data_IF_125252827318
#
_entry.id   IF_125252827318
#
_cell.length_a   1.000
_cell.length_b   1.000
_cell.length_c   1.000
_cell.angle_alpha   90.00
_cell.angle_beta   90.00
_cell.angle_gamma   90.00
#
_symmetry.space_group_name_H-M   'P 1'
#
loop_
_entity.id
_entity.type
_entity.pdbx_description
1 polymer ?
#
# COMPACT_ATOMS: atom_id res chain seq x y z
N UNK A 1 2.95 39.09 32.02
CA UNK A 1 2.12 39.81 31.18
C UNK A 1 0.66 39.55 31.18
N UNK A 2 -0.21 39.52 31.47
CA UNK A 2 -1.52 39.38 31.57
C UNK A 2 -2.29 40.34 30.93
N UNK A 3 -2.98 40.26 29.79
CA UNK A 3 -4.35 41.37 29.43
C UNK A 3 -5.45 40.45 28.42
N UNK A 4 -6.35 39.98 29.24
CA UNK A 4 -7.85 39.45 28.78
C UNK A 4 -8.21 40.95 28.49
N UNK A 5 -9.21 40.33 27.16
CA UNK A 5 -10.40 41.98 26.89
C UNK A 5 -11.18 40.80 25.79
N UNK A 6 -12.31 41.29 26.79
CA UNK A 6 -13.22 40.51 26.06
C UNK A 6 -14.27 41.72 25.41
N UNK A 7 -14.51 42.13 24.36
CA UNK A 7 -15.58 43.04 24.07
C UNK A 7 -16.86 41.89 23.29
N UNK A 8 -18.12 42.04 23.60
CA UNK A 8 -19.29 41.34 22.92
C UNK A 8 -19.70 42.30 21.95
N UNK A 9 -20.09 42.03 20.85
CA UNK A 9 -21.52 41.92 20.29
C UNK A 9 -22.68 41.29 18.95
N UNK A 10 -23.37 41.16 18.61
CA UNK A 10 -23.83 40.58 17.62
C UNK A 10 -24.98 41.75 16.86
N UNK A 11 -25.52 41.41 15.95
CA UNK A 11 -25.17 40.70 14.55
C UNK A 11 -25.70 41.52 13.11
N UNK A 12 -25.60 41.81 12.14
CA UNK A 12 -26.15 41.90 10.66
C UNK A 12 -26.38 41.24 9.82
N UNK A 13 -27.42 40.71 9.69
CA UNK A 13 -27.80 40.04 8.20
C UNK A 13 -27.69 41.09 7.12
N UNK A 14 -27.13 40.21 6.19
CA UNK A 14 -27.16 40.78 4.62
C UNK A 14 -27.98 39.16 3.66
N UNK A 15 -28.93 39.36 3.02
CA UNK A 15 -29.53 38.11 1.83
C UNK A 15 -28.71 38.49 0.88
N UNK A 16 -28.11 38.03 0.37
CA UNK A 16 -27.72 37.73 -0.84
C UNK A 16 -28.13 36.38 -1.20
N UNK A 17 -29.09 37.04 -2.72
CA UNK A 17 -30.07 35.61 -3.35
C UNK A 17 -29.41 35.61 -4.71
N UNK A 18 -28.37 34.57 -4.87
CA UNK A 18 -27.56 34.09 -5.63
C UNK A 18 -28.51 33.37 -6.68
N UNK A 19 -29.06 33.78 -7.31
CA UNK A 19 -29.86 32.68 -8.38
C UNK A 19 -28.76 31.24 -9.78
N UNK A 20 -28.61 30.50 -8.53
CA UNK A 20 -28.01 29.36 -9.29
C UNK A 20 -28.98 28.70 -10.36
N UNK A 21 -28.46 29.12 -11.81
CA UNK A 21 -29.10 28.13 -13.14
C UNK A 21 -28.14 27.05 -12.66
N UNK A 22 -29.40 26.06 -12.70
CA UNK A 22 -28.90 24.89 -12.59
C UNK A 22 -28.55 24.39 -13.83
N UNK A 23 -27.21 24.22 -14.30
CA UNK A 23 -26.93 23.40 -15.09
C UNK A 23 -27.30 22.11 -14.77
N UNK A 24 -28.29 20.81 -15.72
CA UNK A 24 -28.72 19.93 -15.42
C UNK A 24 -27.33 19.03 -16.38
N UNK A 25 -26.75 18.47 -15.51
CA UNK A 25 -26.03 17.35 -16.12
C UNK A 25 -27.06 16.37 -16.06
N UNK A 26 -26.28 15.41 -17.40
CA UNK A 26 -27.22 14.37 -17.59
C UNK A 26 -26.80 13.42 -17.08
N UNK A 27 -28.08 12.70 -16.51
CA UNK A 27 -27.80 11.29 -15.63
C UNK A 27 -26.92 10.55 -16.12
N UNK A 28 -25.77 10.04 -15.52
CA UNK A 28 -24.93 9.11 -15.94
C UNK A 28 -25.69 7.68 -16.50
N UNK A 29 -26.07 6.91 -17.46
CA UNK A 29 -26.45 5.97 -18.15
C UNK A 29 -25.78 4.56 -17.30
N UNK A 30 -24.84 4.48 -16.47
CA UNK A 30 -23.81 3.27 -16.27
C UNK A 30 -23.91 3.88 -15.10
N UNK A 31 -25.14 4.43 -14.26
CA UNK A 31 -24.73 5.05 -12.87
C UNK A 31 -25.69 3.96 -12.22
N UNK A 32 -24.84 2.83 -11.62
CA UNK A 32 -25.65 1.91 -10.73
C UNK A 32 -25.36 0.51 -10.28
N UNK A 33 -26.23 -0.27 -9.48
CA UNK A 33 -25.40 -1.31 -9.29
C UNK A 33 -26.40 -2.54 -9.91
N UNK A 34 -25.08 -3.44 -9.99
CA UNK A 34 -25.87 -4.80 -11.19
C UNK A 34 -26.41 -5.71 -10.26
N UNK A 35 -27.60 -5.41 -10.07
CA UNK A 35 -28.29 -6.52 -9.25
C UNK A 35 -28.72 -7.93 -9.56
N UNK A 36 -28.12 -8.43 -10.89
CA UNK A 36 -28.22 -9.36 -11.34
C UNK A 36 -26.80 -10.26 -11.73
N UNK A 37 -26.08 -9.45 -11.14
CA UNK A 37 -24.82 -10.00 -10.93
C UNK A 37 -24.03 -10.29 -9.42
N UNK A 38 -23.48 -11.24 -8.79
CA UNK A 38 -23.63 -11.74 -7.12
C UNK A 38 -21.92 -11.66 -7.07
N UNK A 39 -21.15 -11.25 -6.60
CA UNK A 39 -19.98 -11.15 -6.01
C UNK A 39 -19.63 -11.71 -4.41
N UNK A 40 -18.52 -12.58 -4.23
CA UNK A 40 -18.70 -13.26 -3.27
C UNK A 40 -17.64 -12.63 -2.55
N UNK A 41 -16.78 -12.21 -1.17
CA UNK A 41 -16.25 -11.82 -0.43
C UNK A 41 -16.13 -11.76 0.95
N UNK A 42 -14.90 -11.45 1.62
CA UNK A 42 -14.92 -11.38 3.32
C UNK A 42 -15.07 -9.87 3.60
N UNK A 43 -15.85 -9.73 4.39
CA UNK A 43 -16.04 -8.68 4.60
C UNK A 43 -15.82 -8.30 6.49
N UNK A 44 -16.14 -7.11 7.20
CA UNK A 44 -16.24 -6.79 8.48
C UNK A 44 -16.98 -5.62 8.41
N UNK A 45 -18.15 -5.82 9.78
CA UNK A 45 -18.78 -4.59 10.06
C UNK A 45 -17.92 -4.00 10.93
N UNK A 46 -16.79 -4.16 11.64
CA UNK A 46 -16.19 -3.98 12.58
C UNK A 46 -16.26 -4.75 13.86
N UNK A 47 -14.71 -5.08 14.22
CA UNK A 47 -14.55 -6.47 15.21
C UNK A 47 -13.17 -7.09 14.60
N UNK A 48 -12.82 -8.03 15.17
CA UNK A 48 -11.67 -8.82 14.74
C UNK A 48 -11.28 -9.65 13.76
N UNK A 49 -12.52 -9.75 13.12
CA UNK A 49 -13.22 -11.09 12.31
C UNK A 49 -13.75 -11.00 11.03
N UNK A 50 -12.76 -11.35 10.11
CA UNK A 50 -13.92 -11.43 8.71
C UNK A 50 -14.84 -12.70 8.00
N UNK A 51 -16.03 -12.23 7.99
CA UNK A 51 -17.39 -13.04 7.09
C UNK A 51 -17.49 -12.99 5.97
N UNK A 52 -17.90 -13.72 5.23
CA UNK A 52 -17.69 -14.28 4.22
C UNK A 52 -19.64 -13.38 3.75
N UNK A 53 -19.25 -12.89 2.45
CA UNK A 53 -20.46 -12.20 2.07
C UNK A 53 -20.59 -12.57 0.55
N UNK A 54 -21.91 -12.28 0.39
CA UNK A 54 -22.64 -11.55 -0.88
C UNK A 54 -23.19 -10.59 -1.45
N UNK A 55 -22.57 -9.70 -2.45
CA UNK A 55 -22.84 -8.30 -2.89
C UNK A 55 -23.15 -8.02 -4.50
N UNK A 56 -23.74 -7.17 -4.72
CA UNK A 56 -24.27 -6.63 -5.98
C UNK A 56 -23.32 -5.87 -6.54
N UNK A 57 -22.30 -5.67 -7.68
CA UNK A 57 -21.36 -4.72 -8.04
C UNK A 57 -21.76 -3.84 -8.34
N UNK A 58 -20.95 -3.12 -8.83
CA UNK A 58 -21.39 -1.72 -9.68
C UNK A 58 -21.44 -2.05 -11.52
N UNK A 59 -22.14 -0.99 -11.78
CA UNK A 59 -22.65 -1.80 -13.32
C UNK A 59 -21.30 -1.78 -14.38
N UNK A 60 -21.06 -2.74 -14.89
CA UNK A 60 -19.59 -2.52 -16.22
C UNK A 60 -19.88 -1.38 -17.05
N UNK A 61 -19.18 -0.29 -16.60
CA UNK A 61 -19.11 1.03 -17.33
C UNK A 61 -17.77 1.07 -18.80
N UNK A 62 -18.57 1.84 -19.54
CA UNK A 62 -17.56 1.74 -20.70
C UNK A 62 -15.91 1.73 -20.74
N UNK A 63 -15.70 2.18 -19.49
CA UNK A 63 -13.96 2.52 -19.43
C UNK A 63 -13.66 1.06 -18.27
N UNK A 64 -14.27 0.56 -18.07
CA UNK A 64 -14.14 -0.54 -16.77
C UNK A 64 -13.84 -1.96 -17.51
N UNK A 65 -12.94 -2.59 -16.26
CA UNK A 65 -12.68 -3.97 -16.26
C UNK A 65 -13.33 -4.69 -15.04
N UNK A 66 -13.64 -5.91 -15.31
CA UNK A 66 -14.22 -6.69 -14.38
C UNK A 66 -12.48 -7.75 -14.33
N UNK A 67 -12.30 -7.73 -13.21
CA UNK A 67 -11.21 -8.70 -12.64
C UNK A 67 -11.64 -9.90 -12.04
N UNK A 68 -11.27 -11.08 -12.30
CA UNK A 68 -11.28 -12.45 -11.72
C UNK A 68 -10.04 -12.08 -10.37
N UNK A 69 -10.19 -11.96 -9.34
CA UNK A 69 -9.03 -11.98 -8.06
C UNK A 69 -8.92 -13.35 -8.11
N UNK A 70 -7.30 -13.48 -8.62
CA UNK A 70 -6.59 -14.86 -8.00
C UNK A 70 -5.94 -14.74 -6.80
N UNK A 71 -5.44 -13.73 -6.59
CA UNK A 71 -4.65 -13.27 -5.45
C UNK A 71 -4.92 -11.86 -4.91
N UNK A 72 -4.90 -11.58 -3.64
CA UNK A 72 -4.72 -10.37 -2.70
C UNK A 72 -3.92 -10.44 -1.70
N UNK A 73 -2.82 -9.92 -1.32
CA UNK A 73 -2.03 -9.47 -0.54
C UNK A 73 -2.32 -9.05 0.68
N UNK A 74 -2.25 -9.23 1.73
CA UNK A 74 -2.34 -8.85 3.34
C UNK A 74 -1.39 -8.17 3.26
N UNK A 75 -1.82 -6.68 3.62
CA UNK A 75 -0.88 -5.84 3.80
C UNK A 75 -0.81 -5.44 5.59
N UNK A 76 0.16 -4.47 6.50
CA UNK A 76 0.01 -4.25 7.96
C UNK A 76 -1.21 -3.44 7.98
N UNK A 77 -1.76 -2.98 7.13
CA UNK A 77 -2.51 -1.59 6.63
C UNK A 77 -3.72 -2.20 7.20
N UNK A 78 -4.16 -3.52 6.64
CA UNK A 78 -5.97 -4.20 6.94
C UNK A 78 -6.42 -4.63 8.13
N UNK A 79 -5.62 -5.32 9.36
CA UNK A 79 -5.56 -5.08 10.64
C UNK A 79 -6.32 -4.33 11.32
N UNK A 80 -5.49 -2.74 11.01
CA UNK A 80 -6.16 -1.51 10.93
C UNK A 80 -7.63 -0.89 10.76
N UNK A 81 -7.85 -1.81 9.35
CA UNK A 81 -9.17 -1.43 9.09
C UNK A 81 -9.93 -2.23 9.62
N UNK A 82 -9.77 -3.75 10.33
CA UNK A 82 -10.75 -4.42 11.42
C UNK A 82 -10.91 -3.47 12.59
N UNK A 83 -9.98 -2.82 13.18
CA UNK A 83 -9.12 -2.78 14.56
C UNK A 83 -9.87 -1.10 14.28
N UNK A 84 -10.61 -0.57 13.22
CA UNK A 84 -11.35 0.96 13.33
C UNK A 84 -9.93 2.25 13.97
N UNK A 85 -8.47 1.77 14.04
CA UNK A 85 -7.49 2.67 13.81
C UNK A 85 -7.16 3.92 13.94
N UNK A 86 -7.66 4.14 12.95
CA UNK A 86 -7.55 5.45 11.94
C UNK A 86 -8.81 6.06 11.55
N UNK A 87 -10.60 5.30 11.66
CA UNK A 87 -11.65 5.67 11.21
C UNK A 87 -12.54 5.04 11.60
N UNK A 88 -13.86 5.04 11.94
CA UNK A 88 -14.55 4.01 12.44
C UNK A 88 -15.15 3.57 10.49
N UNK A 89 -15.58 2.28 10.54
CA UNK A 89 -16.76 1.98 9.52
C UNK A 89 -17.98 2.26 9.31
N UNK A 90 -18.49 2.67 8.40
CA UNK A 90 -19.93 2.83 7.84
C UNK A 90 -20.50 1.67 6.94
N UNK A 91 -20.67 0.66 7.72
CA UNK A 91 -21.31 -0.47 6.62
C UNK A 91 -20.02 -1.63 6.54
N UNK A 92 -20.85 -2.67 5.83
CA UNK A 92 -19.92 -3.54 5.83
C UNK A 92 -18.78 -3.59 4.82
N UNK A 93 -17.61 -3.89 5.31
CA UNK A 93 -16.58 -3.59 4.09
C UNK A 93 -15.43 -4.73 3.94
N UNK A 94 -15.23 -4.37 2.61
CA UNK A 94 -14.68 -6.11 2.20
C UNK A 94 -13.34 -5.09 2.16
N UNK A 95 -12.00 -5.55 2.35
CA UNK A 95 -10.50 -4.87 2.54
C UNK A 95 -10.04 -5.83 1.45
N UNK A 96 -8.28 -5.16 1.20
CA UNK A 96 -7.62 -5.77 0.10
C UNK A 96 -7.33 -4.53 -0.35
N UNK A 97 -5.42 -4.35 -0.75
CA UNK A 97 -5.66 -3.51 -1.77
C UNK A 97 -4.54 -3.57 -2.61
N UNK A 98 -4.00 -5.29 -2.64
CA UNK A 98 -2.80 -5.61 -3.55
C UNK A 98 -3.44 -6.84 -4.32
N UNK A 99 -4.17 -6.27 -4.98
CA UNK A 99 -5.05 -7.07 -6.13
C UNK A 99 -4.19 -7.70 -7.04
N UNK A 100 -4.38 -8.66 -7.74
CA UNK A 100 -4.27 -9.38 -8.76
C UNK A 100 -4.68 -10.72 -9.39
N UNK A 101 -4.94 -10.54 -10.99
CA UNK A 101 -6.11 -11.69 -11.66
C UNK A 101 -5.86 -11.51 -13.14
N UNK A 102 -7.29 -11.68 -12.98
CA UNK A 102 -7.04 -11.78 -14.66
C UNK A 102 -8.42 -10.78 -15.52
N UNK A 103 -8.60 -10.06 -16.28
CA UNK A 103 -9.79 -9.93 -17.08
C UNK A 103 -10.46 -10.69 -17.42
N UNK A 104 -11.92 -10.32 -16.76
CA UNK A 104 -12.72 -11.21 -16.96
C UNK A 104 -14.04 -11.15 -18.05
N UNK A 105 -14.20 -9.63 -17.76
CA UNK A 105 -14.74 -8.84 -18.86
C UNK A 105 -14.48 -7.12 -18.87
N UNK A 106 -15.00 -6.92 -19.90
CA UNK A 106 -14.51 -5.13 -20.22
C UNK A 106 -15.09 -4.59 -21.08
N UNK A 107 -15.58 -3.27 -20.70
CA UNK A 107 -16.22 -2.12 -21.13
C UNK A 107 -15.91 -1.88 -22.93
N UNK A 108 -16.49 -1.81 -23.52
CA UNK A 108 -16.34 -1.42 -25.10
C UNK A 108 -14.92 -0.26 -25.29
N UNK A 109 -14.43 0.30 -24.31
CA UNK A 109 -13.46 1.72 -23.94
C UNK A 109 -12.55 1.36 -23.06
N UNK A 110 -12.30 0.30 -22.19
CA UNK A 110 -11.30 -0.12 -21.75
C UNK A 110 -9.91 -0.56 -22.11
N UNK A 111 -9.46 -0.18 -21.33
CA UNK A 111 -7.45 -0.70 -21.73
C UNK A 111 -7.27 -1.86 -22.07
N UNK A 112 -7.78 -2.66 -21.46
CA UNK A 112 -7.68 -4.01 -21.53
C UNK A 112 -8.29 -5.10 -22.07
N UNK A 113 -8.07 -6.18 -22.26
CA UNK A 113 -9.15 -7.25 -23.04
C UNK A 113 -8.93 -8.46 -22.00
N UNK A 114 -10.21 -9.22 -21.86
CA UNK A 114 -10.57 -10.86 -21.25
C UNK A 114 -9.34 -11.47 -21.58
N UNK A 115 -8.63 -12.17 -20.75
CA UNK A 115 -7.13 -12.96 -20.51
C UNK A 115 -6.42 -11.84 -19.98
N UNK A 116 -6.23 -10.71 -19.89
CA UNK A 116 -5.10 -9.92 -19.72
C UNK A 116 -4.68 -10.28 -18.04
N UNK A 117 -3.58 -10.71 -18.23
CA UNK A 117 -2.79 -10.36 -16.54
C UNK A 117 -2.85 -8.70 -16.21
N UNK A 118 -3.54 -8.44 -14.73
CA UNK A 118 -3.97 -7.09 -14.35
C UNK A 118 -3.81 -7.32 -12.45
N UNK A 119 -3.05 -5.87 -12.30
CA UNK A 119 -3.79 -6.13 -10.77
C UNK A 119 -4.16 -4.21 -10.40
N UNK A 120 -4.02 -3.98 -9.02
CA UNK A 120 -4.95 -2.82 -8.56
C UNK A 120 -4.05 -2.56 -7.31
N UNK A 121 -3.95 -0.89 -7.42
CA UNK A 121 -3.42 -0.53 -5.90
C UNK A 121 -4.64 -0.55 -5.05
N UNK A 122 -4.41 0.65 -3.90
CA UNK A 122 -5.44 1.27 -2.86
C UNK A 122 -6.19 2.31 -3.58
N UNK A 123 -5.68 2.96 -4.84
CA UNK A 123 -6.23 4.40 -5.76
C UNK A 123 -6.85 4.19 -6.81
N UNK A 124 -7.80 4.14 -6.99
CA UNK A 124 -8.53 3.33 -8.10
C UNK A 124 -9.56 4.02 -8.68
N UNK A 125 -9.95 5.67 -8.85
CA UNK A 125 -10.19 6.40 -9.51
C UNK A 125 -9.10 7.90 -8.85
N UNK A 126 -9.28 8.90 -9.30
CA UNK A 126 -9.00 10.45 -9.38
C UNK A 126 -9.72 11.64 -10.56
N UNK A 127 -9.44 12.50 -9.97
CA UNK A 127 -10.10 13.29 -10.88
C UNK A 127 -9.56 13.52 -12.41
N UNK A 128 -8.63 13.11 -12.72
CA UNK A 128 -7.12 13.04 -13.61
C UNK A 128 -7.15 14.71 -14.44
N UNK A 129 -7.48 16.04 -13.70
CA UNK A 129 -7.33 17.47 -14.16
C UNK A 129 -6.94 18.44 -13.09
N UNK A 130 -6.99 17.72 -11.78
CA UNK A 130 -6.06 18.60 -10.55
C UNK A 130 -4.44 18.88 -10.98
N UNK A 131 -3.35 19.60 -10.69
CA UNK A 131 -2.47 19.98 -10.41
C UNK A 131 -1.61 18.32 -9.73
N UNK A 132 -2.05 17.99 -9.01
CA UNK A 132 -1.38 17.16 -8.47
C UNK A 132 -1.65 15.64 -9.77
N UNK A 133 -3.23 15.34 -10.59
CA UNK A 133 -3.18 14.74 -11.34
C UNK A 133 -2.17 14.59 -12.30
N UNK A 134 -2.39 16.07 -13.15
CA UNK A 134 -0.93 16.15 -13.87
C UNK A 134 0.29 16.46 -13.75
N UNK A 135 0.83 16.34 -12.53
CA UNK A 135 1.77 15.83 -12.33
C UNK A 135 2.39 14.08 -12.00
N UNK A 136 1.58 13.47 -12.13
CA UNK A 136 1.47 11.96 -12.42
C UNK A 136 1.24 11.41 -10.56
N UNK A 137 0.53 12.25 -9.74
CA UNK A 137 0.65 12.28 -8.22
C UNK A 137 -0.94 12.10 -7.71
N UNK A 138 -1.78 10.96 -8.47
CA UNK A 138 -3.01 10.71 -8.43
C UNK A 138 -3.25 10.42 -6.82
N UNK A 139 -2.73 10.32 -6.35
CA UNK A 139 -2.47 9.66 -4.71
C UNK A 139 -2.45 10.61 -3.96
N UNK A 140 -2.43 11.71 -4.32
CA UNK A 140 -2.81 13.24 -3.57
C UNK A 140 -3.54 13.97 -4.44
N UNK A 141 -4.43 13.13 -5.23
CA UNK A 141 -5.49 14.18 -5.57
C UNK A 141 -6.94 14.26 -4.58
N UNK A 142 -7.15 15.30 -4.38
CA UNK A 142 -8.30 15.86 -3.34
C UNK A 142 -9.61 15.16 -3.54
N UNK A 143 -10.16 14.73 -4.83
CA UNK A 143 -10.98 13.80 -5.18
C UNK A 143 -10.23 12.70 -5.44
N UNK A 144 -9.47 11.71 -5.00
CA UNK A 144 -9.42 10.50 -5.31
C UNK A 144 -10.38 9.38 -4.52
N UNK A 145 -10.41 8.19 -5.26
CA UNK A 145 -11.39 7.21 -4.36
C UNK A 145 -10.04 5.73 -4.00
N UNK A 146 -10.56 5.62 -3.22
CA UNK A 146 -10.13 4.30 -2.32
C UNK A 146 -10.83 2.83 -2.89
N UNK A 147 -10.08 1.44 -2.56
CA UNK A 147 -10.38 0.79 -3.45
C UNK A 147 -11.09 0.04 -2.06
N UNK A 148 -11.28 0.37 -1.04
CA UNK A 148 -12.64 0.11 0.16
C UNK A 148 -12.58 1.41 0.93
N UNK A 149 -13.48 1.66 1.74
CA UNK A 149 -14.20 2.49 2.70
C UNK A 149 -14.24 3.76 2.16
N UNK A 150 -15.20 3.94 0.36
CA UNK A 150 -15.47 4.85 -0.18
C UNK A 150 -16.25 4.83 -0.78
N UNK A 151 -16.87 5.50 -1.80
CA UNK A 151 -17.88 5.56 -2.99
C UNK A 151 -17.16 6.03 -4.30
N UNK A 152 -17.88 5.13 -5.40
CA UNK A 152 -17.30 5.44 -6.73
C UNK A 152 -17.88 6.94 -7.02
N UNK A 153 -17.13 7.64 -7.88
CA UNK A 153 -17.45 9.06 -8.15
C UNK A 153 -18.49 8.95 -9.89
N UNK A 154 -18.24 7.96 -10.20
CA UNK A 154 -19.94 7.61 -11.56
C UNK A 154 -20.68 7.86 -10.51
N UNK A 155 -21.21 8.04 -9.16
CA UNK A 155 -22.72 8.19 -8.88
C UNK A 155 -23.11 6.89 -7.85
N UNK A 156 -22.19 5.85 -8.22
CA UNK A 156 -22.74 4.25 -8.00
C UNK A 156 -22.63 4.46 -6.76
N UNK A 157 -24.28 3.94 -6.25
CA UNK A 157 -24.44 3.58 -4.41
C UNK A 157 -23.77 3.06 -3.76
N UNK A 158 -23.05 1.91 -4.33
CA UNK A 158 -22.45 0.94 -3.92
C UNK A 158 -21.02 1.50 -3.30
N UNK A 159 -21.04 0.76 -2.22
CA UNK A 159 -19.60 1.25 -1.77
C UNK A 159 -18.46 0.76 -2.73
N UNK A 160 -17.29 1.07 -2.29
CA UNK A 160 -15.99 0.09 -2.83
C UNK A 160 -15.65 -0.90 -1.99
N UNK A 161 -15.72 -1.84 -2.51
CA UNK A 161 -15.09 -3.42 -1.90
C UNK A 161 -13.78 -3.57 -2.72
N UNK A 162 -12.82 -4.21 -1.78
CA UNK A 162 -11.45 -4.55 -1.62
C UNK A 162 -10.91 -6.26 -2.38
N UNK A 163 -10.01 -6.40 -2.73
CA UNK A 163 -9.11 -7.28 -2.96
C UNK A 163 -9.61 -8.63 -2.26
N UNK A 164 -10.78 -8.99 -0.82
CA UNK A 164 -11.02 -9.79 -0.45
C UNK A 164 -12.41 -10.42 -0.56
N UNK A 165 -12.30 -10.29 -1.76
CA UNK A 165 -13.88 -10.72 -3.43
C UNK A 165 -12.90 -11.65 -4.18
N UNK A 166 -14.19 -12.44 -5.21
CA UNK A 166 -13.90 -13.29 -5.84
C UNK A 166 -13.31 -12.38 -6.66
N UNK A 167 -13.88 -11.19 -7.28
CA UNK A 167 -14.13 -10.47 -8.32
C UNK A 167 -13.86 -9.05 -7.72
N UNK A 168 -13.67 -7.91 -9.07
CA UNK A 168 -14.08 -6.89 -9.09
C UNK A 168 -14.09 -5.91 -10.27
N UNK A 169 -15.01 -4.67 -9.84
CA UNK A 169 -14.54 -4.18 -11.22
C UNK A 169 -14.27 -2.59 -11.03
N UNK A 170 -13.27 -2.20 -11.66
CA UNK A 170 -12.37 -1.09 -11.97
C UNK A 170 -12.34 -0.12 -13.14
N UNK A 171 -12.10 1.11 -12.93
CA UNK A 171 -11.43 1.69 -13.89
C UNK A 171 -10.33 1.39 -14.50
N UNK A 172 -10.45 1.02 -16.07
CA UNK A 172 -9.22 0.42 -16.50
C UNK A 172 -8.18 1.78 -16.23
N UNK A 173 -8.09 2.99 -16.12
CA UNK A 173 -7.03 3.89 -15.93
C UNK A 173 -6.63 3.69 -14.36
N UNK A 174 -6.93 2.59 -13.62
CA UNK A 174 -6.19 2.75 -12.62
C UNK A 174 -6.55 1.17 -12.54
N UNK A 175 -6.15 0.62 -13.12
CA UNK A 175 -5.66 -1.08 -13.81
C UNK A 175 -4.75 -1.27 -14.26
N UNK A 176 -3.36 -2.00 -13.51
CA UNK A 176 -2.04 -2.14 -14.29
C UNK A 176 -1.96 -3.33 -14.58
N UNK A 177 -1.71 -3.80 -15.73
CA UNK A 177 -0.53 -5.11 -16.74
C UNK A 177 0.43 -5.35 -15.97
N UNK A 178 0.24 -6.54 -15.81
CA UNK A 178 1.39 -7.51 -14.89
C UNK A 178 2.50 -8.00 -15.81
N UNK A 179 3.71 -7.62 -15.94
CA UNK A 179 4.58 -8.23 -17.01
C UNK A 179 4.94 -9.51 -16.47
N UNK A 180 5.04 -10.79 -17.75
CA UNK A 180 4.98 -11.93 -18.02
C UNK A 180 6.33 -12.54 -17.09
N UNK A 181 7.19 -11.86 -17.02
CA UNK A 181 8.28 -12.29 -15.83
C UNK A 181 7.91 -12.11 -14.22
N UNK A 182 6.82 -11.63 -14.02
CA UNK A 182 6.49 -11.71 -12.27
C UNK A 182 5.27 -12.79 -12.46
N UNK A 183 4.91 -13.64 -11.59
CA UNK A 183 3.71 -14.65 -10.94
C UNK A 183 2.49 -13.60 -10.91
N UNK A 184 1.70 -13.62 -10.99
CA UNK A 184 0.17 -12.79 -9.84
C UNK A 184 0.41 -12.88 -8.84
N UNK A 185 0.91 -14.14 -7.81
CA UNK A 185 1.03 -14.03 -6.55
C UNK A 185 2.49 -13.41 -6.17
N UNK A 186 3.32 -13.21 -6.74
CA UNK A 186 4.45 -12.01 -6.84
C UNK A 186 4.21 -10.83 -6.87
N UNK A 187 3.24 -10.56 -8.09
CA UNK A 187 2.27 -8.84 -8.16
C UNK A 187 1.63 -8.13 -7.28
N UNK A 188 1.00 -9.59 -6.57
CA UNK A 188 0.15 -8.63 -5.69
C UNK A 188 1.08 -7.85 -4.67
N UNK A 189 1.80 -8.79 -3.90
CA UNK A 189 2.67 -7.39 -2.78
C UNK A 189 3.09 -6.17 -3.49
N UNK A 190 3.61 -5.92 -4.68
CA UNK A 190 4.01 -5.37 -5.23
C UNK A 190 2.91 -4.02 -5.59
N UNK A 191 1.75 -3.96 -5.42
CA UNK A 191 0.39 -3.17 -5.79
C UNK A 191 0.63 -2.40 -4.47
N UNK A 192 1.70 -2.84 -3.15
CA UNK A 192 1.27 -1.34 -1.86
C UNK A 192 2.80 -1.88 -1.76
N UNK A 193 3.20 -2.68 -1.13
CA UNK A 193 4.31 -2.71 -0.18
C UNK A 193 5.38 -2.20 -1.35
N UNK A 194 5.46 -2.53 -2.58
CA UNK A 194 6.71 -2.78 -3.81
C UNK A 194 6.64 -0.75 -4.11
N UNK A 195 5.38 -0.37 -4.30
CA UNK A 195 5.12 0.53 -4.87
C UNK A 195 5.60 1.81 -3.85
N UNK A 196 4.99 1.40 -2.35
CA UNK A 196 5.72 2.58 -1.51
C UNK A 196 7.28 2.69 -1.22
N UNK A 197 7.85 1.64 -1.40
CA UNK A 197 9.40 1.81 -0.97
C UNK A 197 10.15 2.23 -2.12
N UNK A 198 9.58 1.75 -3.42
CA UNK A 198 10.25 1.95 -4.49
C UNK A 198 9.83 3.25 -4.94
N UNK A 199 8.95 4.00 -4.35
CA UNK A 199 8.29 5.54 -4.69
C UNK A 199 9.41 6.58 -4.03
N UNK A 200 9.45 5.74 -2.55
CA UNK A 200 10.30 6.11 -1.50
C UNK A 200 11.75 6.67 -1.87
N UNK A 201 12.29 5.31 -2.78
CA UNK A 201 13.78 5.20 -2.92
C UNK A 201 14.13 6.17 -4.28
N UNK A 202 13.23 6.06 -4.84
CA UNK A 202 13.20 6.92 -6.38
C UNK A 202 13.23 8.47 -6.10
N UNK A 203 11.99 9.02 -5.77
CA UNK A 203 11.76 9.85 -5.29
C UNK A 203 12.76 11.05 -4.58
N UNK A 204 14.16 10.18 -3.47
CA UNK A 204 14.72 10.73 -2.70
C UNK A 204 15.89 10.32 -3.16
N UNK A 205 15.94 9.77 -4.65
CA UNK A 205 17.60 9.41 -4.98
C UNK A 205 18.51 8.17 -4.65
N UNK A 206 17.93 7.12 -3.78
CA UNK A 206 18.56 6.12 -4.23
C UNK A 206 19.21 5.72 -5.53
N UNK A 207 20.60 5.03 -5.07
CA UNK A 207 21.58 4.78 -6.38
C UNK A 207 23.39 4.99 -5.62
N UNK A 208 24.30 5.04 -6.76
CA UNK A 208 25.48 4.60 -6.24
C UNK A 208 26.13 5.55 -5.49
N UNK A 209 25.86 6.64 -5.11
CA UNK A 209 26.63 7.95 -4.32
C UNK A 209 25.46 7.73 -2.55
N UNK A 210 24.59 6.66 -2.60
CA UNK A 210 23.94 6.62 -0.89
C UNK A 210 23.92 5.42 -0.13
N UNK A 211 24.24 5.84 0.73
CA UNK A 211 23.95 4.71 2.15
C UNK A 211 22.82 4.79 2.25
N UNK A 212 21.85 3.63 2.30
CA UNK A 212 20.40 3.41 2.07
C UNK A 212 20.37 2.74 3.62
N UNK A 213 19.62 3.36 4.39
CA UNK A 213 19.03 2.55 5.69
C UNK A 213 17.50 1.94 5.20
N UNK A 214 17.33 1.06 6.39
CA UNK A 214 16.26 0.38 6.11
C UNK A 214 16.10 0.21 7.19
N UNK A 215 14.87 0.66 8.04
CA UNK A 215 14.51 -0.03 9.44
C UNK A 215 13.36 -0.52 10.11
N UNK A 216 12.96 -1.76 9.87
CA UNK A 216 12.48 -2.18 10.13
C UNK A 216 12.34 -3.19 8.89
N UNK A 217 12.61 -4.86 9.29
CA UNK A 217 12.57 -5.70 7.92
C UNK A 217 11.07 -6.14 7.69
N UNK A 218 10.19 -5.79 7.89
CA UNK A 218 8.65 -6.46 7.23
C UNK A 218 8.77 -6.49 5.70
N UNK A 219 7.46 -6.95 5.27
CA UNK A 219 6.72 -6.48 4.16
C UNK A 219 7.45 -5.29 3.41
N UNK A 220 7.35 -3.97 4.17
CA UNK A 220 8.31 -2.93 3.11
C UNK A 220 9.51 -3.11 3.15
N UNK A 221 10.62 -3.60 4.57
CA UNK A 221 11.65 -2.95 4.74
C UNK A 221 12.13 -4.32 3.82
N UNK A 222 12.02 -5.85 3.35
CA UNK A 222 12.42 -6.79 2.21
C UNK A 222 12.92 -6.46 1.03
N UNK A 223 11.49 -5.69 0.28
CA UNK A 223 11.42 -4.89 -0.93
C UNK A 223 12.28 -3.43 -0.96
N UNK A 224 12.38 -2.44 0.14
CA UNK A 224 13.11 -1.41 0.30
C UNK A 224 14.74 -2.45 0.02
N UNK A 225 14.82 -3.33 0.44
CA UNK A 225 16.32 -3.72 0.46
C UNK A 225 16.70 -4.13 -0.84
N UNK A 226 15.79 -4.98 -1.19
CA UNK A 226 15.94 -5.38 -2.85
C UNK A 226 16.23 -4.10 -3.62
N UNK A 227 15.01 -3.09 -3.49
CA UNK A 227 15.16 -2.24 -4.79
C UNK A 227 16.35 -1.54 -4.41
N UNK A 228 16.41 -0.82 -3.23
CA UNK A 228 17.81 -0.12 -3.00
C UNK A 228 19.06 -0.96 -3.74
N UNK A 229 19.39 -2.33 -3.68
CA UNK A 229 20.33 -3.16 -4.17
C UNK A 229 20.37 -3.01 -5.92
N UNK A 230 18.94 -2.86 -6.28
CA UNK A 230 18.40 -3.13 -7.90
C UNK A 230 18.95 -1.50 -8.48
N UNK A 231 19.04 -0.75 -7.51
CA UNK A 231 19.18 0.55 -7.59
C UNK A 231 20.73 1.10 -7.90
N UNK A 232 21.21 0.05 -7.60
CA UNK A 232 22.71 0.09 -7.44
C UNK A 232 23.74 1.56 -6.38
N UNK A 233 22.14 0.85 -5.03
CA UNK A 233 23.40 2.11 -3.98
C UNK A 233 24.18 1.44 -3.34
N UNK A 234 25.27 2.54 -2.74
CA UNK A 234 26.35 1.99 -2.33
C UNK A 234 26.78 0.90 -1.44
N UNK A 235 25.81 1.31 -0.49
CA UNK A 235 25.19 0.45 1.19
C UNK A 235 24.68 0.18 1.54
N UNK A 236 23.71 -0.69 1.49
CA UNK A 236 22.63 -1.37 2.10
C UNK A 236 22.82 -1.25 3.42
N UNK A 237 21.55 -0.83 4.58
CA UNK A 237 21.82 -0.86 6.04
C UNK A 237 19.96 -1.45 6.38
N UNK A 238 20.78 -3.27 6.79
CA UNK A 238 19.21 -3.44 7.64
C UNK A 238 19.09 -2.98 8.86
N UNK A 239 18.12 -2.38 9.59
CA UNK A 239 18.33 -2.54 10.92
C UNK A 239 16.98 -2.27 11.29
N UNK A 240 16.80 -2.78 12.23
CA UNK A 240 16.05 -3.53 13.50
C UNK A 240 16.56 -4.14 14.82
N UNK A 241 15.48 -4.58 15.85
CA UNK A 241 16.34 -5.11 16.90
C UNK A 241 16.75 -6.60 16.97
N UNK A 242 17.57 -7.47 16.96
CA UNK A 242 18.32 -8.26 16.87
C UNK A 242 17.53 -9.56 16.27
N UNK A 243 16.23 -10.06 16.95
CA UNK A 243 15.52 -10.98 17.04
C UNK A 243 14.30 -11.16 15.55
N UNK A 244 14.28 -9.38 15.04
CA UNK A 244 13.41 -8.78 14.28
C UNK A 244 14.57 -8.86 12.86
N UNK A 245 15.72 -9.31 12.96
CA UNK A 245 16.59 -8.98 11.95
C UNK A 245 16.74 -10.45 10.76
N UNK A 246 15.96 -10.67 10.15
CA UNK A 246 16.03 -11.86 9.15
C UNK A 246 17.65 -12.56 9.17
N UNK A 247 18.05 -13.89 9.15
CA UNK A 247 19.08 -14.50 9.06
C UNK A 247 19.87 -14.41 7.87
N UNK A 248 18.94 -14.59 6.61
CA UNK A 248 19.24 -14.47 5.25
C UNK A 248 18.58 -12.95 4.77
N UNK A 249 19.01 -12.13 5.73
CA UNK A 249 19.21 -10.56 5.18
C UNK A 249 19.77 -10.08 4.08
N UNK A 250 21.43 -10.63 4.19
CA UNK A 250 22.42 -10.44 3.49
C UNK A 250 21.57 -11.47 1.79
N UNK A 251 20.65 -12.10 1.70
CA UNK A 251 20.20 -12.50 0.22
C UNK A 251 19.36 -11.29 -0.01
N UNK A 252 18.89 -10.73 0.83
CA UNK A 252 17.73 -9.48 0.21
C UNK A 252 18.72 -8.59 -0.30
N UNK A 253 19.62 -8.69 0.21
CA UNK A 253 21.05 -8.00 -0.42
C UNK A 253 21.68 -6.55 0.57
N UNK A 254 21.02 -6.60 1.68
CA UNK A 254 21.82 -5.83 3.02
C UNK A 254 23.45 -6.39 3.30
N UNK A 255 24.12 -5.21 2.66
CA UNK A 255 26.13 -5.11 2.99
C UNK A 255 25.91 -5.03 4.45
N UNK A 256 25.14 -4.21 5.32
CA UNK A 256 25.67 -4.33 6.84
C UNK A 256 24.34 -4.28 7.63
N UNK A 257 24.73 -4.74 8.98
CA UNK A 257 23.56 -4.63 9.48
C UNK A 257 23.48 -3.79 11.10
N UNK A 258 22.10 -3.18 11.67
CA UNK A 258 22.34 -2.65 12.21
C UNK A 258 21.42 -3.19 13.78
N UNK A 259 21.98 -3.61 14.73
CA UNK A 259 20.87 -4.03 15.60
C UNK A 259 20.77 -2.59 16.73
N UNK A 260 19.46 -2.06 16.84
CA UNK A 260 18.97 -1.62 17.52
C UNK A 260 18.64 -1.26 18.36
N UNK A 261 18.38 -2.80 19.26
CA UNK A 261 18.28 -2.44 20.27
C UNK A 261 19.80 -2.24 21.30
N UNK A 262 20.92 -2.72 20.38
CA UNK A 262 22.37 -2.40 20.84
C UNK A 262 23.04 -0.93 20.87
N UNK A 263 23.09 -0.18 21.37
CA UNK A 263 23.89 0.79 21.60
C UNK A 263 25.20 1.10 20.93
N UNK A 264 26.31 -0.26 21.06
CA UNK A 264 27.55 0.01 20.36
C UNK A 264 26.83 0.13 19.10
N UNK A 265 26.23 -0.88 18.12
CA UNK A 265 26.16 -1.02 16.86
C UNK A 265 25.02 0.83 16.36
N UNK A 266 24.51 1.33 17.25
CA UNK A 266 24.22 2.27 16.98
C UNK A 266 25.35 3.12 16.84
N UNK A 267 26.19 2.98 17.90
CA UNK A 267 27.50 4.38 18.07
C UNK A 267 28.15 3.95 16.46
N UNK A 268 28.67 2.70 16.08
CA UNK A 268 29.38 2.19 15.29
C UNK A 268 28.46 2.73 13.82
N UNK A 269 27.23 2.60 13.74
CA UNK A 269 26.76 3.28 12.83
C UNK A 269 26.23 4.77 12.24
N UNK A 270 26.72 5.83 13.29
CA UNK A 270 26.54 7.17 13.57
C UNK A 270 26.99 7.39 12.60
N UNK A 271 25.62 8.80 11.94
CA UNK A 271 26.38 9.59 10.79
C UNK A 271 26.81 9.15 9.09
N UNK A 272 26.22 7.94 9.41
CA UNK A 272 26.97 6.88 7.70
C UNK A 272 25.06 6.69 6.95
N UNK A 273 24.18 6.83 7.33
CA UNK A 273 22.89 6.62 6.38
C UNK A 273 22.40 8.00 5.57
N UNK A 274 23.05 8.17 4.42
CA UNK A 274 22.21 9.45 3.36
C UNK A 274 20.95 9.47 3.64
N UNK A 275 20.17 7.96 3.07
CA UNK A 275 18.65 8.12 3.09
C UNK A 275 18.28 6.56 4.14
N UNK A 276 17.26 7.03 4.59
CA UNK A 276 16.75 6.33 6.51
C UNK A 276 15.69 6.11 5.40
N UNK A 277 14.64 4.91 5.63
CA UNK A 277 13.72 4.26 5.06
C UNK A 277 12.97 3.64 6.81
N UNK A 278 12.64 4.32 7.22
CA UNK A 278 11.34 4.04 8.78
C UNK A 278 9.85 3.20 8.04
N UNK A 279 10.45 2.33 7.43
CA UNK A 279 9.04 1.23 8.06
C UNK A 279 8.60 1.04 8.71
N UNK A 280 8.69 1.00 10.10
CA UNK A 280 7.81 0.41 11.45
C UNK A 280 8.80 1.18 12.05
N UNK A 281 7.90 2.00 13.14
CA UNK A 281 8.09 2.57 14.60
C UNK A 281 6.92 2.20 15.16
N UNK A 282 6.99 2.62 16.82
CA UNK A 282 6.53 2.72 17.59
C UNK A 282 6.74 3.77 18.97
N UNK A 283 5.76 3.44 19.91
CA UNK A 283 6.18 4.66 20.83
C UNK A 283 7.32 4.34 22.00
N UNK A 284 7.76 3.04 21.28
CA UNK A 284 9.22 2.81 22.13
C UNK A 284 10.73 3.11 21.55
N UNK A 285 10.13 3.68 20.13
CA UNK A 285 11.12 4.23 19.12
C UNK A 285 12.19 4.98 19.85
N UNK A 286 13.11 5.03 20.28
CA UNK A 286 14.13 6.70 20.07
C UNK A 286 14.63 6.67 19.61
N UNK A 287 13.78 8.44 18.97
CA UNK A 287 14.50 9.57 18.01
C UNK A 287 15.42 9.81 17.83
N UNK A 288 16.42 9.83 19.30
CA UNK A 288 17.61 10.46 19.51
C UNK A 288 18.66 9.26 18.80
N UNK A 289 18.32 7.94 18.94
CA UNK A 289 19.25 7.18 18.24
C UNK A 289 19.04 7.32 16.72
N UNK A 290 17.85 7.08 16.45
CA UNK A 290 17.01 7.07 14.74
C UNK A 290 18.06 8.00 14.05
N UNK A 291 18.03 9.60 14.86
CA UNK A 291 18.54 10.61 14.18
C UNK A 291 20.22 10.59 14.05
N UNK A 292 20.41 9.88 15.60
CA UNK A 292 22.63 9.61 15.54
C UNK A 292 22.72 8.73 13.88
N UNK A 293 22.16 7.75 13.64
CA UNK A 293 22.36 7.12 12.10
C UNK A 293 22.52 7.40 11.12
N UNK A 294 21.91 9.01 11.00
CA UNK A 294 22.06 9.60 9.33
C UNK A 294 23.07 10.63 9.67
N UNK A 295 23.09 11.24 8.37
CA UNK A 295 24.61 11.65 7.95
C UNK A 295 24.00 13.27 8.10
N UNK A 296 24.81 14.29 8.00
CA UNK A 296 24.76 15.48 7.55
C UNK A 296 24.06 15.38 6.10
N UNK A 297 22.66 16.45 6.16
CA UNK A 297 22.27 16.46 4.87
C UNK A 297 21.17 15.55 4.71
N UNK A 298 21.09 14.36 5.76
CA UNK A 298 20.36 12.70 5.63
C UNK A 298 18.93 13.42 5.55
N UNK A 299 18.20 11.99 4.62
CA UNK A 299 16.46 12.62 4.60
C UNK A 299 16.53 11.03 5.30
N UNK A 300 15.30 11.32 6.30
CA UNK A 300 14.49 10.28 6.31
C UNK A 300 12.69 10.10 6.14
N UNK A 301 12.58 9.03 5.48
CA UNK A 301 11.47 8.95 4.66
C UNK A 301 10.49 7.84 6.00
N UNK A 302 9.39 8.63 5.94
CA UNK A 302 8.25 7.55 7.12
C UNK A 302 7.40 7.23 6.07
N UNK A 303 7.38 5.97 6.13
CA UNK A 303 6.76 4.77 5.60
C UNK A 303 5.62 4.05 6.46
N UNK A 304 6.05 3.91 7.89
CA UNK A 304 5.40 3.21 9.00
C UNK A 304 3.95 4.18 9.13
N UNK A 305 2.94 3.92 9.72
CA UNK A 305 1.61 4.65 10.33
C UNK A 305 2.14 3.92 11.75
N UNK A 306 1.43 5.09 12.30
CA UNK A 306 1.22 4.57 14.03
C UNK A 306 -0.12 5.43 14.52
N UNK A 307 0.11 5.48 15.56
CA UNK A 307 -1.70 6.10 15.86
C UNK A 307 -1.04 6.92 16.87
N UNK A 308 0.38 7.07 17.52
CA UNK A 308 1.11 7.64 18.42
C UNK A 308 1.59 8.71 18.03
N UNK A 309 1.88 9.87 18.07
CA UNK A 309 2.63 11.01 17.64
C UNK A 309 4.19 10.88 17.60
N UNK A 310 4.86 11.72 17.08
CA UNK A 310 6.64 11.43 16.88
C UNK A 310 6.65 12.28 17.93
N UNK A 311 7.89 12.28 18.43
CA UNK A 311 8.59 12.91 19.30
C UNK A 311 10.26 13.02 18.98
N UNK A 312 10.87 14.34 18.32
CA UNK A 312 11.70 14.12 17.71
C UNK A 312 12.20 15.49 18.48
N UNK A 313 13.99 15.54 18.68
CA UNK A 313 14.82 16.28 19.26
C UNK A 313 15.18 17.50 17.74
N UNK A 314 14.64 18.81 17.87
CA UNK A 314 15.04 19.85 17.00
C UNK A 314 16.46 20.29 16.43
N UNK A 315 17.54 20.00 17.79
CA UNK A 315 18.99 20.75 17.81
C UNK A 315 19.35 19.93 16.08
N UNK A 316 19.38 18.39 16.09
CA UNK A 316 20.25 17.71 15.13
C UNK A 316 19.49 18.06 13.73
N UNK A 317 18.18 18.80 13.13
CA UNK A 317 18.04 19.38 12.04
C UNK A 317 18.24 20.46 11.71
N UNK A 318 18.70 21.80 12.77
CA UNK A 318 19.55 23.00 12.95
C UNK A 318 20.85 22.67 12.55
N UNK A 319 21.70 21.55 13.34
CA UNK A 319 23.16 21.63 12.88
C UNK A 319 23.41 20.85 11.80
N UNK A 320 22.46 19.83 11.63
CA UNK A 320 23.39 19.04 10.23
C UNK A 320 22.44 18.56 9.47
N UNK A 321 21.70 19.89 9.60
CA UNK A 321 20.43 19.84 8.09
C UNK A 321 19.74 19.03 7.57
N UNK A 322 18.99 18.04 8.09
CA UNK A 322 18.68 16.68 8.48
C UNK A 322 17.10 17.21 7.68
N UNK A 323 16.71 16.23 7.54
CA UNK A 323 15.39 16.21 6.45
C UNK A 323 14.16 15.30 7.09
N UNK A 324 12.90 15.39 7.32
CA UNK A 324 12.01 13.87 7.65
C UNK A 324 11.00 14.52 6.67
N UNK A 325 10.68 13.90 5.69
CA UNK A 325 9.67 13.42 4.81
C UNK A 325 8.44 12.19 4.97
N UNK A 326 7.64 12.06 4.21
CA UNK A 326 6.89 10.88 3.88
C UNK A 326 6.62 10.69 2.70
N UNK A 327 6.33 9.23 2.30
CA UNK A 327 6.09 8.84 1.13
C UNK A 327 4.73 8.31 0.64
N UNK A 328 3.49 8.50 0.20
CA UNK A 328 2.52 8.33 0.11
C UNK A 328 2.11 6.98 -0.97
N UNK A 329 2.32 6.10 -1.26
CA UNK A 329 2.13 5.12 -2.08
C UNK A 329 2.94 5.70 -3.74
N UNK A 330 2.31 5.40 -4.51
CA UNK A 330 2.98 6.57 -5.98
C UNK A 330 1.73 6.65 -6.95
N UNK A 331 2.12 7.25 -8.32
CA UNK A 331 0.79 7.46 -8.65
C UNK A 331 0.80 6.63 -10.10
N UNK A 332 0.14 6.81 -11.23
CA UNK A 332 -0.09 5.79 -12.03
C UNK A 332 1.03 5.22 -12.71
N UNK A 333 1.88 6.04 -13.14
CA UNK A 333 3.37 6.00 -13.53
C UNK A 333 4.22 5.62 -12.65
N UNK A 334 4.38 5.49 -11.55
CA UNK A 334 5.23 4.92 -10.47
C UNK A 334 4.59 3.19 -10.56
N UNK A 335 3.79 3.00 -10.64
CA UNK A 335 2.82 1.70 -10.75
C UNK A 335 3.78 1.10 -11.70
N UNK A 336 3.59 1.31 -13.09
CA UNK A 336 4.32 1.05 -14.31
C UNK A 336 5.98 1.15 -14.42
N UNK A 337 6.03 1.94 -13.68
CA UNK A 337 7.56 1.91 -13.37
C UNK A 337 8.43 1.24 -12.72
N UNK A 338 7.79 0.97 -11.84
CA UNK A 338 8.03 0.06 -10.53
C UNK A 338 7.88 -1.63 -10.65
N UNK A 339 6.30 -1.86 -11.70
CA UNK A 339 6.76 -3.22 -11.92
C UNK A 339 7.59 -3.82 -13.56
N UNK A 340 7.67 -2.68 -14.24
CA UNK A 340 8.73 -2.89 -15.13
C UNK A 340 9.79 -2.65 -14.89
N UNK A 341 10.77 -2.18 -13.59
CA UNK A 341 11.91 -2.44 -13.20
C UNK A 341 11.95 -3.58 -11.90
N UNK A 342 10.91 -3.95 -11.64
CA UNK A 342 11.22 -5.52 -10.86
C UNK A 342 11.17 -6.43 -11.60
N UNK A 343 10.56 -6.51 -12.81
CA UNK A 343 10.55 -7.33 -14.00
C UNK A 343 12.29 -7.22 -14.11
N UNK A 344 12.81 -6.79 -15.04
CA UNK A 344 14.12 -6.16 -15.25
C UNK A 344 14.99 -6.90 -14.22
N UNK A 345 14.91 -6.13 -12.68
CA UNK A 345 15.73 -6.40 -12.10
C UNK A 345 15.62 -7.41 -11.05
N UNK A 346 14.85 -8.52 -11.30
CA UNK A 346 14.22 -9.46 -10.38
C UNK A 346 14.39 -9.05 -9.21
N UNK A 347 13.54 -7.90 -9.08
CA UNK A 347 13.16 -7.94 -7.45
C UNK A 347 11.63 -8.26 -7.22
N UNK A 348 11.36 -9.18 -6.27
CA UNK A 348 10.44 -10.22 -6.64
C UNK A 348 10.03 -10.21 -4.62
N UNK A 349 8.74 -10.21 -3.80
CA UNK A 349 8.01 -10.26 -2.63
C UNK A 349 8.46 -12.00 -2.24
N UNK A 350 8.95 -11.93 -1.40
CA UNK A 350 9.04 -13.39 -0.99
C UNK A 350 7.63 -13.84 0.25
N UNK A 351 7.06 -14.54 -0.48
CA UNK A 351 5.10 -14.80 -0.02
C UNK A 351 5.11 -15.88 0.48
N UNK A 352 4.09 -15.97 1.74
CA UNK A 352 3.57 -16.98 2.63
C UNK A 352 2.28 -17.02 1.63
N UNK A 353 1.62 -18.06 1.39
CA UNK A 353 0.06 -18.19 0.89
C UNK A 353 -0.46 -18.55 1.42
N UNK A 354 -1.84 -18.39 1.31
CA UNK A 354 -2.42 -18.90 2.37
C UNK A 354 -4.04 -18.84 1.71
N UNK A 355 -5.42 -19.58 1.65
CA UNK A 355 -6.28 -19.99 1.05
C UNK A 355 -7.35 -18.91 1.49
N UNK A 356 -7.93 -18.10 0.61
CA UNK A 356 -8.96 -17.11 0.77
C UNK A 356 -9.96 -17.44 2.45
N UNK A 357 -10.14 -19.10 2.14
CA UNK A 357 -11.32 -19.57 3.51
C UNK A 357 -10.02 -19.76 4.85
N UNK A 358 -9.46 -18.96 4.77
CA UNK A 358 -7.80 -19.16 5.91
C UNK A 358 -7.40 -17.38 6.25
N UNK A 359 -8.45 -16.77 6.23
CA UNK A 359 -8.18 -15.33 5.72
C UNK A 359 -8.02 -14.83 7.21
N UNK A 360 -8.90 -15.63 8.33
CA UNK A 360 -8.58 -14.64 9.43
C UNK A 360 -7.67 -15.27 10.47
N UNK A 361 -7.12 -16.77 9.98
CA UNK A 361 -5.59 -17.41 10.29
C UNK A 361 -4.59 -16.18 9.94
N UNK A 362 -4.64 -15.87 8.28
CA UNK A 362 -3.90 -15.22 7.76
C UNK A 362 -3.74 -13.93 8.32
N UNK A 363 -4.54 -13.12 8.56
CA UNK A 363 -5.03 -11.95 9.13
C UNK A 363 -3.94 -11.94 10.51
N UNK A 364 -4.29 -12.79 11.40
CA UNK A 364 -3.37 -12.97 12.70
C UNK A 364 -2.17 -13.53 12.75
N UNK A 365 -1.66 -13.96 11.45
CA UNK A 365 -0.35 -14.10 10.78
C UNK A 365 0.14 -12.70 10.99
N UNK A 366 -0.38 -11.76 9.92
CA UNK A 366 -0.08 -10.81 10.26
C UNK A 366 -0.38 -9.83 11.42
N UNK A 367 -1.18 -9.57 12.14
CA UNK A 367 -1.32 -9.08 12.92
C UNK A 367 0.39 -9.46 14.28
N UNK A 368 1.08 -10.54 14.04
CA UNK A 368 1.64 -11.12 14.89
C UNK A 368 3.46 -11.14 14.33
N UNK A 369 3.20 -10.30 13.29
CA UNK A 369 4.39 -9.84 12.33
C UNK A 369 4.99 -11.59 12.40
N UNK A 370 5.19 -12.50 12.33
CA UNK A 370 5.76 -13.57 12.44
C UNK A 370 5.70 -14.32 10.48
N UNK A 371 5.05 -13.78 9.65
CA UNK A 371 5.56 -14.17 8.19
C UNK A 371 6.53 -13.37 7.93
N UNK A 372 7.23 -13.88 6.52
CA UNK A 372 8.27 -13.92 6.11
C UNK A 372 8.36 -13.79 4.68
N UNK A 373 7.92 -13.19 3.78
CA UNK A 373 7.34 -11.38 4.39
C UNK A 373 6.22 -10.51 4.01
N UNK A 374 5.52 -11.57 2.93
CA UNK A 374 4.28 -11.00 2.55
C UNK A 374 3.46 -12.22 2.48
N UNK A 375 1.95 -11.50 3.12
CA UNK A 375 0.96 -12.73 3.24
C UNK A 375 0.27 -12.57 2.07
N UNK A 376 -0.32 -13.60 1.30
CA UNK A 376 -0.70 -13.47 -0.34
C UNK A 376 -1.98 -14.34 -0.30
N UNK A 377 -2.82 -14.02 -0.29
CA UNK A 377 -4.23 -15.07 -0.02
C UNK A 377 -4.49 -15.51 -1.65
N UNK A 378 -5.03 -16.67 -2.11
CA UNK A 378 -4.96 -17.43 -3.16
C UNK A 378 -6.44 -18.16 -3.44
N UNK A 379 -6.90 -17.71 -4.36
CA UNK A 379 -8.11 -18.58 -5.03
C UNK A 379 -7.97 -19.46 -5.36
N UNK A 380 -9.07 -20.95 -5.05
CA UNK A 380 -8.64 -21.89 -5.14
C UNK A 380 -8.85 -22.63 -7.36
N UNK A 381 -7.80 -23.06 -7.20
CA UNK A 381 -7.48 -22.88 -8.56
C UNK A 381 -8.36 -24.22 -9.33
N UNK A 382 -9.00 -25.06 -8.62
CA UNK A 382 -10.24 -25.73 -9.61
C UNK A 382 -10.79 -24.56 -10.55
N UNK A 383 -10.53 -23.03 -10.55
CA UNK A 383 -11.28 -22.36 -11.83
C UNK A 383 -9.89 -22.14 -12.86
N UNK A 384 -8.88 -22.60 -12.70
CA UNK A 384 -7.48 -22.46 -13.67
C UNK A 384 -7.38 -23.83 -14.68
N UNK A 385 -8.29 -23.65 -15.43
CA UNK A 385 -8.51 -24.42 -16.65
C UNK A 385 -7.45 -23.68 -18.16
N UNK A 386 -6.08 -24.10 -17.72
CA UNK A 386 -5.17 -23.38 -18.45
C UNK A 386 -3.54 -23.73 -18.52
N UNK A 387 -3.19 -23.85 -17.33
CA UNK A 387 -1.64 -24.28 -17.30
C UNK A 387 -1.24 -25.47 -16.03
N UNK A 388 -0.55 -26.39 -16.29
CA UNK A 388 -0.04 -27.20 -15.66
C UNK A 388 1.02 -26.52 -14.67
N UNK A 389 0.79 -26.41 -13.55
CA UNK A 389 1.64 -26.51 -12.57
C UNK A 389 1.16 -26.83 -10.99
N UNK A 390 1.85 -27.90 -10.81
CA UNK A 390 1.11 -29.15 -9.88
C UNK A 390 1.48 -28.65 -8.47
N UNK A 391 0.07 -28.32 -7.85
CA UNK A 391 0.18 -27.79 -6.51
C UNK A 391 -0.12 -28.99 -5.55
N UNK A 392 0.75 -29.31 -5.37
CA UNK A 392 0.61 -30.24 -3.84
C UNK A 392 1.96 -30.03 -3.07
N UNK A 393 1.82 -28.26 -2.29
CA UNK A 393 2.59 -28.08 -1.18
C UNK A 393 2.13 -27.07 -0.34
N UNK A 394 1.12 -27.09 0.61
CA UNK A 394 1.17 -26.13 1.44
C UNK A 394 2.13 -25.31 2.09
N UNK A 395 2.78 -24.44 1.98
CA UNK A 395 4.34 -23.91 2.04
C UNK A 395 4.15 -22.77 3.37
N UNK A 396 3.75 -23.53 4.46
CA UNK A 396 3.67 -23.21 5.67
C UNK A 396 4.60 -23.38 6.39
N UNK A 397 5.45 -25.04 5.94
CA UNK A 397 6.35 -25.81 6.67
C UNK A 397 7.94 -25.45 6.41
N UNK A 398 8.12 -24.34 5.73
CA UNK A 398 9.62 -24.26 4.61
C UNK A 398 10.39 -22.94 5.55
N UNK A 399 9.82 -22.65 6.54
CA UNK A 399 11.10 -21.33 7.22
C UNK A 399 10.20 -21.49 9.02
N UNK A 400 10.11 -22.49 9.51
CA UNK A 400 10.23 -23.12 11.01
C UNK A 400 10.71 -24.30 11.06
N UNK A 401 12.30 -24.91 10.81
CA UNK A 401 12.89 -25.88 10.64
C UNK A 401 14.05 -25.69 9.83
N UNK A 402 15.65 -25.29 10.21
CA UNK A 402 16.17 -25.49 11.90
C UNK A 402 17.10 -24.40 11.98
#
# INVERSE_FOLDING_TARGET
>A
MTRDEKMTSSPSQQTEKDTKTTSQQQPHAHCGVDEKTTFTGYATSGGTTLHRITFSPRTLGPKDVEIDIWYSGICGSDPHILDEDWSKLHGEVVPGHQIAGTVSAAGPEALYKVGDRVGACLVIDACLECDECKAGQEQHCPKRTLVYKDTFKDGCPAPSHGGFANRIRLCSDFVYKVPDEISLSEAAPLFCAGLTTYTALHKHGAGADKTVGVMGIGALGHLAIQFAKAMGSKEIVAISDSDAIPDDVDKLGATRVIDFSNKDHIKAGNHKINLLLVNSFDRSTKWEDVLSLVSNHGCIVILGLSKDPIQIPTMPFVLRDLKIVSSFQGGRKDVQEMLAFSAKHNVRPWIVKAPFDKINDAMELQKQKTARFCIVLEADESKEKGSNVDTQKIVAEQYLKD
#
